data_IF_093347962754
#
_entry.id   IF_093347962754
#
_cell.length_a   1.000
_cell.length_b   1.000
_cell.length_c   1.000
_cell.angle_alpha   90.00
_cell.angle_beta   90.00
_cell.angle_gamma   90.00
#
_symmetry.space_group_name_H-M   'P 1'
#
loop_
_entity.id
_entity.type
_entity.pdbx_description
1 polymer ?
#
# COMPACT_ATOMS: atom_id res chain seq x y z
N UNK A 1 -36.16 26.42 13.52
CA UNK A 1 -35.70 24.95 12.81
C UNK A 1 -34.95 25.17 11.53
N UNK A 2 -35.43 25.37 10.46
CA UNK A 2 -35.09 25.00 9.19
C UNK A 2 -33.76 25.68 9.01
N UNK A 3 -33.80 26.46 9.42
CA UNK A 3 -32.23 27.28 9.32
C UNK A 3 -31.17 26.06 9.53
N UNK A 4 -31.51 25.90 11.20
CA UNK A 4 -30.34 24.90 11.74
C UNK A 4 -30.28 23.25 10.51
N UNK A 5 -31.40 23.18 10.22
CA UNK A 5 -31.48 21.42 9.66
C UNK A 5 -30.23 22.01 8.34
N UNK A 6 -30.99 22.63 7.31
CA UNK A 6 -29.85 23.14 6.26
C UNK A 6 -28.39 23.61 6.82
N UNK A 7 -28.11 24.10 7.87
CA UNK A 7 -26.53 23.97 8.14
C UNK A 7 -26.01 22.60 8.42
N UNK A 8 -26.91 21.71 9.47
CA UNK A 8 -26.56 20.43 9.55
C UNK A 8 -26.41 19.52 8.11
N UNK A 9 -27.33 20.11 7.27
CA UNK A 9 -27.11 19.15 6.32
C UNK A 9 -26.28 19.53 5.08
N UNK A 10 -25.81 20.98 5.07
CA UNK A 10 -24.66 21.26 4.34
C UNK A 10 -23.33 20.77 5.25
N UNK A 11 -23.19 20.33 6.32
CA UNK A 11 -21.70 20.31 7.07
C UNK A 11 -21.57 18.69 6.78
N UNK A 12 -23.28 17.95 6.66
CA UNK A 12 -22.82 16.36 6.56
C UNK A 12 -22.38 16.13 4.93
N UNK A 13 -22.80 16.99 4.02
CA UNK A 13 -22.29 16.60 2.46
C UNK A 13 -20.54 17.30 2.54
N UNK A 14 -20.76 18.47 3.05
CA UNK A 14 -19.36 18.83 3.39
C UNK A 14 -18.10 17.97 3.31
N UNK A 15 -18.86 17.15 4.61
CA UNK A 15 -17.69 16.22 5.45
C UNK A 15 -17.38 14.57 4.81
N UNK A 16 -19.12 14.42 4.08
CA UNK A 16 -18.94 13.25 3.15
C UNK A 16 -18.00 13.19 1.90
N UNK A 17 -18.14 14.75 1.12
CA UNK A 17 -17.40 14.80 -0.11
C UNK A 17 -15.88 14.91 0.28
N UNK A 18 -15.35 15.72 1.22
CA UNK A 18 -14.15 15.53 1.60
C UNK A 18 -13.35 14.29 1.90
N UNK A 19 -14.42 13.87 2.74
CA UNK A 19 -13.84 11.75 3.14
C UNK A 19 -13.61 11.40 1.50
N UNK A 20 -14.74 11.53 0.76
CA UNK A 20 -14.05 10.40 -0.33
C UNK A 20 -13.09 11.38 -1.19
N UNK A 21 -12.92 12.53 -1.74
CA UNK A 21 -11.85 13.38 -1.89
C UNK A 21 -10.45 12.82 -1.29
N UNK A 22 -10.61 12.40 -0.05
CA UNK A 22 -9.59 12.38 0.82
C UNK A 22 -9.03 10.87 0.84
N UNK A 23 -9.81 9.95 0.57
CA UNK A 23 -10.05 8.48 0.08
C UNK A 23 -9.19 8.25 -1.36
N UNK A 24 -9.98 9.52 -2.33
CA UNK A 24 -8.92 8.91 -3.60
C UNK A 24 -7.53 9.73 -4.16
N UNK A 25 -7.22 10.72 -3.07
CA UNK A 25 -5.88 11.38 -2.86
C UNK A 25 -4.66 10.11 -2.21
N UNK A 26 -5.31 9.30 -0.91
CA UNK A 26 -4.54 8.40 -0.70
C UNK A 26 -4.06 7.22 -1.78
N UNK A 27 -4.79 6.83 -2.20
CA UNK A 27 -4.79 5.79 -3.97
C UNK A 27 -3.80 6.10 -4.46
N UNK A 28 -4.31 7.76 -4.80
CA UNK A 28 -2.88 8.24 -5.35
C UNK A 28 -1.61 8.09 -5.50
N UNK A 29 -1.81 8.54 -3.64
CA UNK A 29 0.08 8.59 -3.37
C UNK A 29 0.61 6.92 -3.05
N UNK A 30 -0.57 6.07 -3.65
CA UNK A 30 0.11 4.86 -3.46
C UNK A 30 0.54 4.26 -4.65
N UNK A 31 0.19 5.04 -5.90
CA UNK A 31 0.43 4.12 -6.98
C UNK A 31 1.93 5.03 -7.22
N UNK A 32 2.55 5.96 -6.74
CA UNK A 32 3.47 6.75 -7.26
C UNK A 32 4.69 5.90 -6.36
N UNK A 33 4.58 4.98 -5.15
CA UNK A 33 5.30 4.48 -4.47
C UNK A 33 5.46 3.17 -4.09
N UNK A 34 5.54 2.56 -5.57
CA UNK A 34 5.61 1.19 -5.57
C UNK A 34 6.77 0.42 -5.10
N UNK A 35 6.86 0.46 -3.99
CA UNK A 35 7.94 -0.37 -3.33
C UNK A 35 8.06 -2.03 -2.44
N UNK A 36 9.38 -2.83 -3.35
CA UNK A 36 8.83 -4.45 -3.25
C UNK A 36 10.04 -4.60 -2.42
N UNK A 37 10.10 -5.37 -1.11
CA UNK A 37 11.09 -5.99 -0.62
C UNK A 37 11.15 -7.63 -1.04
N UNK A 38 12.38 -8.11 -1.36
CA UNK A 38 12.65 -9.44 -1.60
C UNK A 38 13.53 -9.93 -0.56
N UNK A 39 13.33 -10.83 -0.26
CA UNK A 39 14.61 -11.67 0.61
C UNK A 39 14.48 -13.28 0.27
N UNK A 40 16.03 -13.62 -0.20
CA UNK A 40 16.24 -15.16 -0.25
C UNK A 40 15.77 -16.07 0.93
N UNK A 41 15.33 -17.54 0.76
CA UNK A 41 15.74 -17.66 2.33
C UNK A 41 16.41 -19.25 2.36
N UNK A 42 17.93 -18.81 1.49
CA UNK A 42 18.89 -19.47 1.36
C UNK A 42 19.90 -18.85 2.24
N UNK A 43 21.17 -19.35 3.11
CA UNK A 43 22.35 -18.61 3.44
C UNK A 43 23.18 -17.70 2.74
N UNK A 44 23.22 -17.15 1.64
CA UNK A 44 22.95 -16.10 0.47
C UNK A 44 22.77 -14.92 1.26
N UNK A 45 21.75 -14.60 2.34
CA UNK A 45 21.75 -13.48 2.90
C UNK A 45 21.07 -12.41 1.78
N UNK A 46 20.96 -12.45 0.54
CA UNK A 46 20.56 -11.74 -0.25
C UNK A 46 18.81 -11.41 -0.31
N UNK A 47 19.27 -9.83 -0.10
CA UNK A 47 17.86 -9.28 -0.22
C UNK A 47 18.03 -7.57 -0.88
N UNK A 48 16.70 -7.28 -1.37
CA UNK A 48 16.28 -6.23 -2.73
C UNK A 48 15.52 -5.18 -1.79
N UNK A 49 15.20 -3.98 -1.66
CA UNK A 49 14.26 -3.32 -1.62
C UNK A 49 14.41 -2.20 -3.11
N UNK A 50 12.51 -1.85 -3.23
CA UNK A 50 12.77 -0.66 -4.22
C UNK A 50 11.86 -1.19 -4.89
N UNK A 51 11.26 -0.30 -6.00
CA UNK A 51 10.51 -0.32 -6.92
C UNK A 51 11.16 -1.61 -8.18
N UNK A 52 12.35 -1.42 -8.40
CA UNK A 52 13.16 -2.62 -9.75
C UNK A 52 13.19 -3.82 -8.56
N UNK A 53 13.01 -4.21 -7.34
CA UNK A 53 13.52 -4.97 -6.52
C UNK A 53 12.71 -6.85 -6.97
N UNK A 54 11.75 -6.34 -7.16
CA UNK A 54 10.87 -7.83 -8.18
C UNK A 54 11.73 -7.89 -9.31
N UNK A 55 12.43 -7.07 -10.05
CA UNK A 55 13.03 -7.46 -11.59
C UNK A 55 14.27 -8.33 -10.92
N UNK A 56 14.98 -7.29 -10.17
CA UNK A 56 16.06 -8.15 -9.49
C UNK A 56 16.08 -9.13 -9.04
N UNK A 57 15.00 -9.61 -7.75
CA UNK A 57 14.27 -10.83 -7.57
C UNK A 57 14.79 -12.10 -8.58
N UNK A 58 13.66 -12.03 -9.78
CA UNK A 58 13.82 -12.59 -10.83
C UNK A 58 14.92 -12.70 -11.71
N UNK A 59 16.00 -12.17 -11.60
CA UNK A 59 17.13 -12.31 -12.37
C UNK A 59 18.08 -13.29 -11.12
N UNK A 60 17.86 -13.01 -10.03
CA UNK A 60 18.70 -13.68 -9.14
C UNK A 60 18.11 -15.49 -9.40
N UNK A 61 16.90 -15.32 -8.86
CA UNK A 61 15.94 -16.79 -9.63
C UNK A 61 16.74 -17.23 -10.54
N UNK A 62 16.95 -16.69 -11.76
CA UNK A 62 17.49 -17.21 -12.96
C UNK A 62 18.69 -17.15 -12.97
N UNK A 63 19.76 -16.94 -12.16
CA UNK A 63 21.32 -17.04 -12.24
C UNK A 63 21.35 -17.65 -11.30
N UNK A 64 20.83 -18.57 -9.56
CA UNK A 64 21.00 -19.09 -8.93
C UNK A 64 20.20 -20.14 -8.53
N UNK A 65 19.12 -20.28 -9.15
CA UNK A 65 17.74 -20.91 -8.72
C UNK A 65 17.32 -20.92 -6.94
N UNK A 66 17.34 -19.86 -6.99
CA UNK A 66 16.91 -19.48 -5.01
C UNK A 66 15.62 -18.98 -5.09
N UNK A 67 14.84 -19.69 -4.43
CA UNK A 67 13.22 -19.12 -4.03
C UNK A 67 13.94 -18.05 -2.91
N UNK A 68 13.17 -16.97 -3.81
CA UNK A 68 12.58 -15.39 -3.02
C UNK A 68 11.46 -15.38 -2.65
N UNK A 69 11.35 -14.71 -1.38
CA UNK A 69 10.14 -14.41 -0.66
C UNK A 69 10.37 -12.93 -1.04
N UNK A 70 8.99 -12.35 -2.09
CA UNK A 70 8.61 -10.91 -1.88
C UNK A 70 7.27 -10.26 -1.26
N UNK A 71 7.34 -8.94 -0.99
CA UNK A 71 6.37 -8.51 -0.16
C UNK A 71 5.94 -7.29 -0.64
N UNK A 72 5.08 -6.55 -0.93
CA UNK A 72 4.85 -5.36 -1.46
C UNK A 72 4.98 -4.37 0.29
N UNK A 73 5.95 -3.45 0.18
CA UNK A 73 6.08 -2.30 1.29
C UNK A 73 5.83 -0.49 0.92
N UNK A 74 4.63 -0.49 0.02
CA UNK A 74 4.35 0.44 -0.27
C UNK A 74 3.44 1.34 0.62
N UNK A 75 3.31 2.29 1.46
CA UNK A 75 2.73 3.08 2.21
C UNK A 75 0.73 2.39 2.61
N UNK A 76 0.60 2.34 1.66
CA UNK A 76 -0.87 1.79 1.42
C UNK A 76 -1.16 0.46 1.54
N UNK A 77 -0.51 -0.05 0.99
CA UNK A 77 -0.41 -1.59 1.44
C UNK A 77 -0.27 -2.15 2.55
N UNK A 78 1.06 -1.44 3.38
CA UNK A 78 1.44 -1.89 4.84
C UNK A 78 0.10 -1.21 5.85
N UNK A 79 -0.32 -1.09 6.15
CA UNK A 79 -1.70 -0.18 6.54
C UNK A 79 -2.64 -1.41 6.31
N UNK A 80 -2.85 -1.58 5.03
CA UNK A 80 -4.07 -2.49 4.56
C UNK A 80 -4.02 -4.03 5.26
N UNK A 81 -2.58 -4.46 4.86
CA UNK A 81 -2.38 -5.75 5.51
C UNK A 81 -2.48 -5.30 7.02
N UNK A 82 -2.10 -4.70 7.89
CA UNK A 82 -1.84 -5.01 9.10
C UNK A 82 -3.35 -4.40 9.39
N UNK A 83 -4.16 -4.01 8.79
CA UNK A 83 -5.48 -3.85 9.28
C UNK A 83 -6.57 -5.22 9.12
N UNK A 84 -6.46 -5.72 7.36
CA UNK A 84 -7.04 -7.23 7.07
C UNK A 84 -6.25 -8.72 7.53
N UNK A 85 -5.07 -8.11 7.99
CA UNK A 85 -3.77 -9.36 8.71
C UNK A 85 -4.59 -9.44 10.19
N UNK A 86 -5.27 -8.31 10.77
CA UNK A 86 -5.52 -8.13 12.36
C UNK A 86 -6.95 -9.32 12.45
N UNK A 87 -7.86 -8.96 11.24
CA UNK A 87 -9.20 -9.85 10.91
C UNK A 87 -9.43 -11.21 10.76
N UNK A 88 -8.35 -12.17 10.55
CA UNK A 88 -8.14 -13.28 10.06
C UNK A 88 -7.60 -13.76 10.85
#
# INVERSE_FOLDING_TARGET
MVAIIKKIWLYTVIASVSFALFGMALMLIGTFTIEWSCKCNVPNHWQCAGDNCMAESERHFDQFHHNTNCHRTDWPMVILEKTFGTLL
#
